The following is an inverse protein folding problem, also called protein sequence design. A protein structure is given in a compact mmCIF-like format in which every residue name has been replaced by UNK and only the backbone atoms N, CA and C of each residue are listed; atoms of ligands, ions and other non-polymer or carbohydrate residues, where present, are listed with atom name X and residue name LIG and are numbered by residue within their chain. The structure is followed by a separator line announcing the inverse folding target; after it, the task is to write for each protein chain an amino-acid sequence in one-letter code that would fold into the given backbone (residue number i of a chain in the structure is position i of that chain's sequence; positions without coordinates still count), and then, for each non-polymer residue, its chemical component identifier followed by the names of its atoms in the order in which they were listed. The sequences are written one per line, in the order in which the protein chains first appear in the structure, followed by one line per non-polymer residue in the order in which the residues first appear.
data_IF_727455268260
#
_entry.id   IF_727455268260
#
_cell.length_a   1.000
_cell.length_b   1.000
_cell.length_c   1.000
_cell.angle_alpha   90.00
_cell.angle_beta   90.00
_cell.angle_gamma   90.00
#
_symmetry.space_group_name_H-M   'P 1'
#
loop_
_entity.id
_entity.type
_entity.pdbx_description
1 polymer ?
#
# COMPACT_ATOMS: atom_id res chain seq x y z
N UNK A 1 6.92 14.08 -11.40
CA UNK A 1 5.38 14.52 -10.76
C UNK A 1 4.73 12.90 -10.31
N UNK A 2 4.18 13.47 -9.33
CA UNK A 2 3.17 12.30 -8.89
C UNK A 2 2.33 12.32 -8.79
N UNK A 3 1.98 10.89 -9.24
CA UNK A 3 0.28 10.03 -9.71
C UNK A 3 -0.25 9.39 -9.07
N UNK A 4 -1.22 9.28 -8.60
CA UNK A 4 -1.97 8.67 -8.04
C UNK A 4 -3.09 7.91 -8.74
N UNK A 5 -3.11 6.99 -9.36
CA UNK A 5 -4.26 5.93 -9.77
C UNK A 5 -4.64 4.55 -8.82
N UNK A 6 -5.91 4.37 -9.04
CA UNK A 6 -6.86 3.60 -8.07
C UNK A 6 -7.26 2.29 -9.27
N UNK A 7 -6.77 1.63 -8.83
CA UNK A 7 -7.68 -0.02 -9.17
C UNK A 7 -8.21 -0.89 -7.91
N UNK A 8 -9.23 -1.26 -8.86
CA UNK A 8 -10.41 -1.72 -8.14
C UNK A 8 -9.58 -3.74 -8.58
N UNK A 9 -9.45 -4.71 -7.49
CA UNK A 9 -9.72 -6.21 -7.80
C UNK A 9 -10.57 -6.72 -6.63
N UNK A 10 -11.15 -7.64 -7.13
CA UNK A 10 -12.00 -8.34 -6.74
C UNK A 10 -11.06 -9.77 -5.99
N UNK A 11 -10.92 -9.83 -4.21
CA UNK A 11 -10.13 -10.47 -3.80
C UNK A 11 -10.67 -10.96 -2.82
N UNK A 12 -10.65 -12.14 -2.43
CA UNK A 12 -11.24 -12.94 -1.20
C UNK A 12 -9.97 -12.50 0.04
N UNK A 13 -8.85 -11.73 -0.20
CA UNK A 13 -7.78 -11.90 1.29
C UNK A 13 -8.25 -10.30 1.74
N UNK A 14 -8.15 -10.49 2.55
CA UNK A 14 -8.59 -9.48 4.10
C UNK A 14 -7.84 -8.52 3.53
N UNK A 15 -6.25 -8.55 3.30
CA UNK A 15 -5.38 -7.52 3.29
C UNK A 15 -5.18 -7.08 1.99
N UNK A 16 -6.39 -7.35 0.92
CA UNK A 16 -6.19 -7.42 -0.08
C UNK A 16 -6.89 -5.48 -0.39
N UNK A 17 -7.34 -4.63 0.68
CA UNK A 17 -7.93 -3.50 0.60
C UNK A 17 -7.51 -2.51 1.13
N UNK A 18 -5.50 -2.63 1.38
CA UNK A 18 -4.52 -1.61 2.14
C UNK A 18 -4.22 -1.16 0.78
N UNK A 19 -3.80 -0.18 0.84
CA UNK A 19 -3.08 1.37 0.05
C UNK A 19 -1.84 0.25 0.48
N UNK A 20 -1.30 0.45 -1.30
CA UNK A 20 -0.28 -0.09 -1.74
C UNK A 20 0.72 1.08 -2.73
N UNK A 21 1.72 0.98 -2.32
CA UNK A 21 2.70 1.83 -2.58
C UNK A 21 4.65 1.64 -2.92
N UNK A 22 5.00 1.40 -3.75
CA UNK A 22 6.28 1.10 -3.26
C UNK A 22 7.31 1.86 -2.61
N UNK A 23 7.08 2.95 -1.93
CA UNK A 23 7.84 3.98 -0.88
C UNK A 23 7.25 3.61 0.42
N UNK A 24 5.70 3.53 0.36
CA UNK A 24 4.98 2.91 1.33
C UNK A 24 5.44 1.91 2.49
N UNK A 25 5.60 0.30 1.37
CA UNK A 25 6.24 -0.49 1.72
C UNK A 25 7.63 -0.50 2.48
N UNK A 26 8.59 0.45 1.47
CA UNK A 26 10.11 0.46 1.81
C UNK A 26 10.05 1.35 3.30
N UNK A 27 9.13 2.15 3.37
CA UNK A 27 9.14 2.95 5.15
C UNK A 27 8.56 2.42 6.03
N UNK A 28 7.88 1.51 5.59
CA UNK A 28 6.98 0.47 6.73
C UNK A 28 8.26 -0.41 7.35
N UNK A 29 8.87 -1.16 6.57
CA UNK A 29 9.96 -1.92 6.56
C UNK A 29 11.28 -1.53 7.28
N UNK A 30 11.52 -0.13 7.16
CA UNK A 30 12.84 0.19 7.76
C UNK A 30 12.12 0.88 9.24
N UNK A 31 10.54 0.86 9.23
CA UNK A 31 10.22 1.50 10.80
C UNK A 31 10.28 0.51 11.36
N UNK A 32 9.62 -1.15 11.00
CA UNK A 32 9.72 -1.91 11.46
C UNK A 32 11.11 -2.54 12.28
N UNK A 33 12.16 -2.73 11.42
CA UNK A 33 13.48 -3.17 11.33
C UNK A 33 14.84 -2.35 11.81
N UNK A 34 14.33 -0.77 11.56
CA UNK A 34 15.60 -0.08 11.93
C UNK A 34 16.91 -0.44 11.08
N UNK A 35 16.76 -0.66 10.29
CA UNK A 35 17.75 -1.14 8.62
C UNK A 35 17.68 -1.10 7.74
N UNK A 36 17.97 -0.46 6.42
CA UNK A 36 17.95 -0.60 4.96
C UNK A 36 18.15 -1.94 4.73
N UNK A 37 19.06 -2.83 5.50
CA UNK A 37 19.29 -3.88 5.16
C UNK A 37 18.48 -5.45 5.32
N UNK A 38 17.66 -5.13 6.29
CA UNK A 38 17.00 -5.69 7.27
C UNK A 38 15.84 -5.39 5.85
N UNK A 39 15.31 -4.13 6.13
CA UNK A 39 13.82 -4.01 5.00
C UNK A 39 13.99 -4.58 4.16
N UNK A 40 14.99 -4.57 3.00
CA UNK A 40 15.19 -5.03 1.88
C UNK A 40 15.38 -6.51 1.80
N UNK A 41 15.66 -7.45 2.77
CA UNK A 41 15.39 -8.49 3.05
C UNK A 41 14.13 -8.55 3.05
N UNK A 42 13.07 -8.12 3.80
CA UNK A 42 11.99 -8.67 4.42
C UNK A 42 11.28 -8.16 3.28
N UNK A 43 11.70 -7.49 2.29
CA UNK A 43 10.82 -7.05 0.93
C UNK A 43 11.09 -8.05 -0.06
N UNK A 44 12.31 -8.54 0.17
CA UNK A 44 12.69 -9.71 -1.11
C UNK A 44 13.81 -8.95 -2.09
N UNK A 45 14.36 -7.84 -1.89
CA UNK A 45 14.49 -7.15 -2.88
C UNK A 45 15.94 -6.99 -2.13
N UNK A 46 17.35 -6.34 -3.47
CA UNK A 46 18.41 -5.85 -2.82
C UNK A 46 18.53 -4.88 -1.99
N UNK A 47 20.11 -4.36 -1.28
CA UNK A 47 19.99 -2.92 -0.44
C UNK A 47 20.02 -2.00 -1.57
N UNK A 48 20.54 -2.16 -2.23
CA UNK A 48 20.86 -1.35 -3.65
C UNK A 48 19.89 -0.92 -4.14
N UNK A 49 18.81 -2.09 -4.17
CA UNK A 49 17.28 -1.33 -4.85
C UNK A 49 16.31 -0.43 -3.66
N UNK A 50 16.63 -1.13 -2.77
CA UNK A 50 15.51 -0.04 -1.60
C UNK A 50 16.56 1.07 -1.46
N UNK A 51 17.64 1.54 -1.36
CA UNK A 51 19.01 2.28 -1.14
C UNK A 51 18.28 3.71 -1.98
N UNK A 52 18.37 2.82 -3.64
CA UNK A 52 17.90 3.69 -5.03
C UNK A 52 16.94 4.02 -4.77
N UNK A 53 15.83 3.46 -4.27
CA UNK A 53 14.17 3.64 -4.48
C UNK A 53 14.28 4.93 -3.57
N UNK A 54 14.86 4.68 -1.97
CA UNK A 54 14.40 5.94 -0.90
C UNK A 54 15.45 7.22 -1.46
N UNK A 55 16.49 7.40 -2.19
CA UNK A 55 17.26 8.57 -2.65
C UNK A 55 16.32 9.30 -3.92
N UNK A 56 15.96 8.40 -4.58
CA UNK A 56 14.52 8.95 -5.76
C UNK A 56 13.67 9.54 -5.74
N UNK A 57 12.76 9.33 -4.40
CA UNK A 57 11.88 9.16 -3.44
C UNK A 57 12.27 10.71 -3.36
N UNK A 58 13.56 10.83 -2.20
CA UNK A 58 13.87 12.10 -1.56
C UNK A 58 13.90 13.17 -2.58
N UNK A 59 14.84 12.77 -3.75
CA UNK A 59 15.17 13.49 -4.91
C UNK A 59 13.94 14.00 -4.84
N UNK A 60 12.61 13.57 -5.51
CA UNK A 60 11.56 13.66 -6.15
C UNK A 60 10.88 14.05 -5.51
N UNK A 61 10.72 13.93 -4.17
CA UNK A 61 9.82 14.81 -3.11
C UNK A 61 10.46 16.08 -2.56
N UNK A 62 11.84 16.59 -3.17
CA UNK A 62 12.58 17.22 -2.01
C UNK A 62 12.93 17.34 -0.62
N UNK A 63 12.59 16.12 -0.34
CA UNK A 63 12.18 16.01 1.22
C UNK A 63 13.05 14.41 1.56
N UNK A 64 13.72 14.93 3.10
CA UNK A 64 14.66 13.67 3.69
C UNK A 64 13.64 12.51 4.27
N UNK A 65 13.55 11.20 3.80
CA UNK A 65 13.14 10.25 4.36
C UNK A 65 13.85 9.44 5.40
N UNK A 66 14.94 9.74 5.35
CA UNK A 66 15.81 8.88 6.39
C UNK A 66 16.76 9.14 7.10
N UNK A 67 16.88 9.68 8.94
CA UNK A 67 18.19 9.67 9.64
C UNK A 67 18.68 8.47 9.55
N UNK A 68 19.84 8.50 9.01
CA UNK A 68 21.28 7.45 9.11
C UNK A 68 21.44 7.44 10.34
N UNK A 69 21.97 6.21 11.24
CA UNK A 69 22.76 5.75 12.24
C UNK A 69 24.27 6.14 12.69
N UNK A 70 24.69 6.41 13.27
CA UNK A 70 25.96 7.00 13.61
C UNK A 70 26.60 5.51 13.10
N UNK A 71 27.95 5.62 12.14
CA UNK A 71 29.04 4.97 11.92
C UNK A 71 27.86 4.05 10.79
N UNK A 72 26.76 4.67 10.53
CA UNK A 72 25.96 3.62 8.85
C UNK A 72 25.45 2.75 9.33
N UNK A 73 24.99 2.84 10.69
CA UNK A 73 24.52 1.69 11.36
C UNK A 73 23.12 1.94 12.25
N UNK A 74 21.73 1.22 11.60
CA UNK A 74 20.44 1.50 11.45
C UNK A 74 20.13 2.28 10.88
N UNK A 75 18.91 2.49 10.49
CA UNK A 75 17.98 4.01 10.04
C UNK A 75 16.33 3.90 10.40
N UNK A 76 16.41 5.61 10.30
CA UNK A 76 15.37 5.94 11.35
C UNK A 76 14.47 6.81 10.25
N UNK A 77 12.86 7.16 10.08
CA UNK A 77 12.37 7.60 9.61
C UNK A 77 12.44 9.34 9.88
N UNK A 78 12.76 10.08 9.38
CA UNK A 78 12.72 11.32 9.48
C UNK A 78 10.92 11.35 10.03
N UNK A 79 10.87 12.78 10.82
CA UNK A 79 9.96 13.21 11.23
C UNK A 79 8.49 12.97 10.00
N UNK A 80 8.85 13.72 8.63
CA UNK A 80 7.95 14.10 7.85
C UNK A 80 7.46 12.44 7.32
N UNK A 81 8.47 11.62 7.52
CA UNK A 81 8.11 10.18 6.64
C UNK A 81 7.48 9.40 7.48
N UNK A 82 7.33 9.78 9.15
CA UNK A 82 6.51 9.14 10.38
C UNK A 82 5.48 9.61 10.11
N UNK A 83 4.73 11.34 10.04
CA UNK A 83 3.78 11.68 9.85
C UNK A 83 2.91 11.12 8.31
N UNK A 84 3.79 11.14 7.22
CA UNK A 84 3.28 10.49 6.13
C UNK A 84 2.57 9.05 5.95
N UNK A 85 3.33 8.14 7.05
CA UNK A 85 2.82 6.98 7.46
C UNK A 85 1.40 6.89 8.34
N UNK A 86 1.72 7.81 9.49
CA UNK A 86 0.26 8.20 10.05
C UNK A 86 -1.00 8.62 8.94
N UNK A 87 -0.51 9.52 7.93
CA UNK A 87 -1.48 10.14 7.51
C UNK A 87 -2.13 9.16 6.83
N UNK A 88 -1.32 8.08 5.99
CA UNK A 88 -1.75 7.08 5.02
C UNK A 88 -2.56 6.11 6.34
N UNK A 89 -2.30 5.49 7.45
CA UNK A 89 -2.95 4.90 8.13
C UNK A 89 -4.39 5.57 8.82
N UNK A 90 -4.38 6.68 8.51
CA UNK A 90 -5.56 7.61 8.47
C UNK A 90 -6.76 7.35 7.51
N UNK A 91 -6.15 7.36 6.43
CA UNK A 91 -6.66 7.20 4.91
C UNK A 91 -7.35 6.18 4.63
N UNK A 92 -6.25 4.74 5.08
CA UNK A 92 -6.65 3.81 4.84
C UNK A 92 -7.97 3.15 6.15
N UNK A 93 -8.32 3.92 7.50
CA UNK A 93 -8.70 3.69 8.23
C UNK A 93 -10.47 4.27 7.53
N UNK A 94 -10.06 5.86 7.12
CA UNK A 94 -11.40 6.29 6.27
C UNK A 94 -11.59 5.68 5.31
N UNK A 95 -11.17 5.00 4.58
CA UNK A 95 -11.23 4.65 3.27
C UNK A 95 -12.09 3.53 3.16
N UNK A 96 -12.14 2.17 4.69
CA UNK A 96 -12.50 1.10 4.55
C UNK A 96 -13.52 0.84 4.96
N UNK A 97 -14.36 1.78 5.54
CA UNK A 97 -15.72 1.30 5.14
C UNK A 97 -16.67 1.87 3.53
N UNK A 98 -15.79 2.91 2.81
CA UNK A 98 -16.20 2.82 1.38
C UNK A 98 -16.03 1.52 0.89
N UNK A 99 -14.72 0.84 1.14
CA UNK A 99 -14.25 -0.27 0.56
C UNK A 99 -15.41 -1.71 0.54
N UNK A 100 -15.52 -1.59 1.89
CA UNK A 100 -16.80 -2.34 1.93
C UNK A 100 -17.86 -2.55 1.60
N UNK A 101 -18.61 -1.06 1.08
CA UNK A 101 -19.75 -0.41 1.11
C UNK A 101 -19.48 -1.22 -0.58
N UNK A 102 -18.68 -0.96 -1.36
CA UNK A 102 -18.41 -1.07 -2.84
C UNK A 102 -18.45 -2.44 -2.74
N UNK A 103 -17.77 -3.51 -2.10
CA UNK A 103 -17.67 -5.06 -1.84
C UNK A 103 -19.23 -5.61 -1.68
N UNK A 104 -19.85 -5.06 -1.11
CA UNK A 104 -21.39 -5.38 -0.76
C UNK A 104 -22.40 -5.21 -2.57
N UNK A 105 -21.74 -3.86 -2.85
CA UNK A 105 -22.86 -3.96 -3.51
C UNK A 105 -21.94 -4.61 -5.49
N UNK A 106 -20.94 -4.77 -5.16
CA UNK A 106 -20.69 -5.61 -6.34
C UNK A 106 -21.05 -7.27 -5.81
N UNK A 107 -20.83 -7.59 -4.73
CA UNK A 107 -21.31 -9.21 -4.36
C UNK A 107 -23.50 -8.76 -4.45
N UNK A 108 -24.03 -8.08 -4.51
CA UNK A 108 -25.03 -7.65 -4.98
C UNK A 108 -25.51 -7.55 -6.85
N UNK A 109 -24.38 -7.71 -7.28
CA UNK A 109 -24.17 -7.12 -8.73
C UNK A 109 -24.05 -8.76 -8.95
N UNK A 110 -23.35 -9.73 -8.34
CA UNK A 110 -23.31 -10.99 -8.63
C UNK A 110 -24.45 -11.79 -8.27
N UNK A 111 -24.93 -11.17 -7.57
CA UNK A 111 -26.44 -12.28 -7.04
C UNK A 111 -27.32 -11.71 -8.45
N UNK A 112 -27.41 -10.90 -8.78
CA UNK A 112 -28.00 -10.64 -9.94
C UNK A 112 -27.70 -11.79 -11.00
N UNK A 113 -26.26 -12.01 -10.95
CA UNK A 113 -26.00 -13.47 -12.17
C UNK A 113 -26.88 -14.77 -11.69
N UNK A 114 -26.53 -14.88 -10.39
CA UNK A 114 -27.71 -15.53 -9.86
C UNK A 114 -29.07 -16.28 -9.85
N UNK A 115 -30.00 -15.13 -9.65
CA UNK A 115 -31.20 -14.97 -10.02
C UNK A 115 -31.73 -15.12 -11.35
N UNK A 116 -30.67 -14.77 -11.93
CA UNK A 116 -31.13 -14.74 -13.60
C UNK A 116 -31.27 -16.15 -14.29
N UNK A 117 -30.45 -16.94 -13.79
CA UNK A 117 -30.88 -18.44 -13.88
C UNK A 117 -31.59 -19.14 -13.76
N UNK A 118 -33.08 -18.10 -12.94
CA UNK A 118 -33.88 -19.19 -12.42
C UNK A 118 -34.07 -19.71 -13.58
N UNK A 119 -35.02 -20.66 -14.24
CA UNK A 119 -35.92 -21.36 -15.33
C UNK A 119 -36.01 -20.78 -16.36
N UNK A 120 -36.33 -19.59 -16.01
CA UNK A 120 -37.22 -18.87 -17.02
C UNK A 120 -36.53 -18.22 -17.88
N UNK A 121 -35.43 -18.23 -18.12
CA UNK A 121 -34.74 -18.04 -18.62
C UNK A 121 -35.12 -17.41 -20.03
N UNK A 122 -35.19 -16.89 -20.30
CA UNK A 122 -35.35 -16.50 -21.77
C UNK A 122 -35.16 -16.98 -22.74
N UNK A 123 -35.71 -17.22 -23.11
CA UNK A 123 -35.02 -18.08 -24.18
C UNK A 123 -34.95 -17.37 -25.49
N UNK A 124 -34.52 -16.70 -25.73
CA UNK A 124 -34.70 -16.31 -26.57
C UNK A 124 -33.82 -16.17 -27.12
#
# INVERSE_FOLDING_TARGET
MFHLSLEYKFSTEPTANRLEHPLLEILESVQETGSIGKAAKQLGRSYRHVWGELKNWESELNTNLIIWGRNGKGAELTPQATAFLLAVSKTQTDLAPHVAHIKNSFRECVSVLKNTHSPKRIPH
#
